data_IF_084917417056
#
_entry.id   IF_084917417056
#
_cell.length_a   1.000
_cell.length_b   1.000
_cell.length_c   1.000
_cell.angle_alpha   90.00
_cell.angle_beta   90.00
_cell.angle_gamma   90.00
#
_symmetry.space_group_name_H-M   'P 1'
#
loop_
_entity.id
_entity.type
_entity.pdbx_description
1 polymer ?
#
# COMPACT_ATOMS: atom_id res chain seq x y z
N UNK A 1 2.10 -31.65 -9.48
CA UNK A 1 1.38 -29.93 -9.22
C UNK A 1 2.67 -29.25 -9.52
N UNK A 2 2.50 -27.69 -9.38
CA UNK A 2 3.04 -26.43 -9.79
C UNK A 2 3.81 -26.00 -8.99
N UNK A 3 4.82 -25.39 -8.78
CA UNK A 3 6.16 -25.05 -7.82
C UNK A 3 5.40 -23.26 -7.68
N UNK A 4 4.76 -22.61 -6.70
CA UNK A 4 4.59 -21.37 -6.74
C UNK A 4 5.18 -20.80 -5.64
N UNK A 5 5.43 -19.44 -5.80
CA UNK A 5 6.57 -18.84 -5.07
C UNK A 5 5.45 -17.71 -4.14
N UNK A 6 5.37 -18.30 -2.96
CA UNK A 6 4.58 -17.44 -2.26
C UNK A 6 5.10 -16.51 -1.37
N UNK A 7 5.20 -15.23 -1.84
CA UNK A 7 5.41 -14.06 -1.25
C UNK A 7 4.71 -13.73 0.05
N UNK A 8 5.19 -14.15 1.30
CA UNK A 8 4.56 -13.03 2.19
C UNK A 8 4.88 -11.78 2.83
N UNK A 9 3.81 -11.22 2.82
CA UNK A 9 3.99 -9.56 3.05
C UNK A 9 3.07 -9.23 4.60
N UNK A 10 4.02 -8.48 5.35
CA UNK A 10 3.48 -8.09 6.68
C UNK A 10 3.97 -6.51 6.98
N UNK A 11 3.48 -5.95 7.99
CA UNK A 11 3.51 -4.87 8.43
C UNK A 11 4.47 -5.13 9.65
N UNK A 12 5.70 -4.40 9.80
CA UNK A 12 6.76 -4.40 10.82
C UNK A 12 5.85 -3.98 12.34
N UNK A 13 7.26 -3.58 12.98
CA UNK A 13 6.80 -3.15 14.37
C UNK A 13 7.35 -1.66 14.85
N UNK A 14 7.73 -0.94 13.49
CA UNK A 14 8.56 0.92 13.52
C UNK A 14 7.60 1.81 13.79
N UNK A 15 7.87 2.20 14.47
CA UNK A 15 6.93 3.16 14.99
C UNK A 15 7.55 5.15 14.97
N UNK A 16 6.74 6.64 14.68
CA UNK A 16 4.92 5.74 14.56
C UNK A 16 4.62 5.23 12.99
N UNK A 17 5.10 4.97 12.47
CA UNK A 17 4.90 4.36 10.80
C UNK A 17 5.32 2.95 10.51
N UNK A 18 4.91 1.90 10.46
CA UNK A 18 5.32 0.60 10.17
C UNK A 18 5.83 0.60 8.49
N UNK A 19 7.03 -0.39 8.64
CA UNK A 19 7.64 -0.23 7.28
C UNK A 19 6.82 -2.17 6.72
N UNK A 20 6.77 -1.87 5.38
CA UNK A 20 6.43 -3.57 4.80
C UNK A 20 7.65 -3.96 4.74
N UNK A 21 7.43 -5.33 4.89
CA UNK A 21 8.46 -6.65 4.95
C UNK A 21 7.85 -7.90 3.90
N UNK A 22 8.80 -8.15 3.29
CA UNK A 22 8.17 -9.46 2.67
C UNK A 22 9.45 -11.11 2.60
N UNK A 23 8.92 -12.18 2.14
CA UNK A 23 9.52 -13.33 1.84
C UNK A 23 8.97 -14.51 1.21
N UNK A 24 9.72 -14.86 0.72
CA UNK A 24 9.00 -16.03 -0.42
C UNK A 24 9.06 -17.26 0.34
N UNK A 25 8.49 -18.15 0.24
CA UNK A 25 8.04 -19.57 0.40
C UNK A 25 8.07 -20.62 -0.79
N UNK A 26 8.62 -21.37 -1.20
CA UNK A 26 8.13 -22.70 -2.17
C UNK A 26 6.86 -23.36 -1.67
N UNK A 27 6.18 -23.46 -2.61
CA UNK A 27 4.39 -24.36 -2.28
C UNK A 27 4.36 -24.88 -3.47
N UNK A 28 3.62 -26.59 -3.04
CA UNK A 28 3.32 -27.03 -4.61
C UNK A 28 1.85 -27.17 -4.58
N UNK A 29 1.23 -26.73 -5.79
CA UNK A 29 0.00 -26.73 -5.76
C UNK A 29 -1.04 -27.69 -6.86
N UNK A 30 -2.17 -27.96 -6.92
CA UNK A 30 -2.34 -29.06 -8.03
C UNK A 30 -2.59 -26.96 -9.07
N UNK A 31 -3.47 -26.07 -8.59
CA UNK A 31 -4.14 -24.60 -9.16
C UNK A 31 -3.52 -23.38 -8.48
N UNK A 32 -3.70 -22.36 -8.87
CA UNK A 32 -3.28 -21.01 -7.92
C UNK A 32 -4.05 -21.61 -6.63
N UNK A 33 -3.31 -21.37 -5.83
CA UNK A 33 -3.60 -21.56 -3.97
C UNK A 33 -4.78 -20.81 -3.72
N UNK A 34 -5.24 -21.13 -2.86
CA UNK A 34 -6.75 -20.84 -1.83
C UNK A 34 -6.25 -20.18 -0.73
N UNK A 35 -6.62 -18.69 -0.09
CA UNK A 35 -6.08 -18.31 1.15
C UNK A 35 -5.75 -19.67 2.05
N UNK A 36 -7.48 -20.60 2.26
CA UNK A 36 -7.39 -21.45 3.44
C UNK A 36 -6.13 -22.69 3.27
N UNK A 37 -5.77 -23.17 2.06
CA UNK A 37 -4.16 -23.81 1.72
C UNK A 37 -3.31 -23.17 2.38
N UNK A 38 -2.54 -22.28 2.22
CA UNK A 38 -1.76 -21.50 2.63
C UNK A 38 -1.40 -21.47 3.87
N UNK A 39 -0.13 -22.47 4.43
CA UNK A 39 0.27 -22.19 5.65
C UNK A 39 0.67 -20.98 6.47
N UNK A 40 0.35 -20.82 7.98
CA UNK A 40 1.27 -20.14 8.45
C UNK A 40 2.46 -20.01 8.52
N UNK A 41 3.39 -18.98 8.56
CA UNK A 41 4.63 -19.21 8.82
C UNK A 41 5.52 -18.35 9.89
N UNK A 42 6.30 -18.43 10.31
CA UNK A 42 7.19 -18.08 11.47
C UNK A 42 7.88 -16.80 10.89
N UNK A 43 8.66 -15.61 11.49
CA UNK A 43 9.62 -15.07 11.30
C UNK A 43 10.41 -14.54 12.78
N UNK A 44 11.68 -13.63 12.37
CA UNK A 44 12.21 -13.23 13.58
C UNK A 44 11.69 -11.61 14.04
N UNK A 45 10.98 -11.74 14.97
CA UNK A 45 10.56 -10.06 15.39
C UNK A 45 11.62 -9.44 16.13
N UNK A 46 12.64 -10.22 16.23
CA UNK A 46 13.48 -8.98 16.56
C UNK A 46 14.16 -8.49 15.57
N UNK A 47 14.28 -8.55 14.13
CA UNK A 47 14.83 -7.81 13.18
C UNK A 47 13.59 -6.59 12.80
N UNK A 48 12.80 -6.63 13.18
CA UNK A 48 11.59 -5.95 12.78
C UNK A 48 10.84 -5.36 13.99
N UNK A 49 11.58 -4.54 14.80
CA UNK A 49 11.09 -4.01 16.20
C UNK A 49 9.59 -4.53 16.41
N UNK A 50 9.47 -5.72 16.76
CA UNK A 50 8.20 -6.94 17.03
C UNK A 50 7.89 -7.53 18.62
N UNK A 51 9.54 -8.21 18.10
CA UNK A 51 10.14 -8.91 19.70
C UNK A 51 11.56 -8.30 19.94
N UNK A 52 11.82 -8.81 21.34
CA UNK A 52 12.99 -9.13 21.87
C UNK A 52 14.23 -9.92 21.42
N UNK A 53 15.17 -10.25 21.58
CA UNK A 53 16.10 -11.32 21.11
C UNK A 53 16.16 -12.25 21.47
N UNK A 54 16.06 -12.72 23.06
CA UNK A 54 15.55 -13.75 23.54
C UNK A 54 14.48 -14.28 23.32
N UNK A 55 13.49 -14.23 22.64
CA UNK A 55 11.90 -14.21 22.62
C UNK A 55 11.40 -13.89 21.39
N UNK A 56 12.32 -14.28 20.16
CA UNK A 56 11.81 -13.37 19.14
C UNK A 56 10.98 -13.57 17.79
N UNK A 57 10.69 -14.80 17.89
CA UNK A 57 9.62 -15.49 17.27
C UNK A 57 8.39 -14.57 16.78
N UNK A 58 7.69 -14.63 15.83
CA UNK A 58 6.43 -13.96 15.03
C UNK A 58 5.72 -14.79 14.62
N UNK A 59 4.69 -14.77 14.48
CA UNK A 59 3.70 -15.83 13.05
C UNK A 59 2.90 -15.08 12.69
N UNK A 60 3.00 -15.44 10.98
CA UNK A 60 2.42 -14.64 10.02
C UNK A 60 1.29 -15.67 9.42
N UNK A 61 -0.16 -14.77 9.34
CA UNK A 61 -0.71 -15.59 9.29
C UNK A 61 -1.85 -14.84 8.15
N UNK A 62 -1.98 -15.48 7.09
CA UNK A 62 -2.70 -15.10 5.34
C UNK A 62 -4.04 -14.49 5.83
N UNK A 63 -4.03 -13.73 5.44
CA UNK A 63 -5.52 -13.29 5.16
C UNK A 63 -5.99 -12.42 4.06
N UNK A 64 -5.32 -12.31 3.06
CA UNK A 64 -5.46 -11.96 1.64
C UNK A 64 -4.28 -12.63 0.65
N UNK A 65 -5.17 -13.28 -0.67
CA UNK A 65 -4.07 -13.62 -1.66
C UNK A 65 -4.36 -12.65 -3.06
N UNK A 66 -3.42 -12.91 -3.57
CA UNK A 66 -3.22 -12.18 -4.63
C UNK A 66 -2.31 -12.88 -6.32
N UNK A 67 -2.73 -12.81 -7.36
CA UNK A 67 -1.77 -12.99 -8.28
C UNK A 67 -0.59 -12.34 -7.87
N UNK A 68 0.77 -12.53 -8.19
CA UNK A 68 2.16 -11.75 -8.57
C UNK A 68 2.17 -11.93 -10.07
N UNK A 69 1.93 -10.32 -10.63
CA UNK A 69 1.76 -10.04 -12.25
C UNK A 69 3.93 -10.23 -12.40
N UNK A 70 4.48 -9.92 -11.44
CA UNK A 70 6.17 -9.47 -11.88
C UNK A 70 6.72 -11.09 -11.76
N UNK A 71 5.75 -12.00 -11.32
CA UNK A 71 6.90 -13.46 -10.98
C UNK A 71 5.55 -14.62 -11.92
N UNK A 72 6.82 -16.16 -12.56
CA UNK A 72 5.94 -16.76 -13.05
C UNK A 72 5.59 -17.44 -11.63
N UNK A 73 4.39 -17.80 -11.86
CA UNK A 73 3.88 -18.90 -10.85
C UNK A 73 4.00 -17.83 -9.20
N UNK A 74 3.97 -16.75 -9.60
CA UNK A 74 4.13 -15.96 -8.22
C UNK A 74 2.53 -15.66 -7.69
N UNK A 75 2.88 -15.40 -6.28
CA UNK A 75 1.79 -15.86 -5.68
C UNK A 75 1.68 -14.18 -4.33
N UNK A 76 1.10 -13.14 -3.99
CA UNK A 76 1.01 -12.53 -3.10
C UNK A 76 0.18 -12.69 -1.75
N UNK A 77 0.53 -12.71 -0.75
CA UNK A 77 0.02 -13.33 0.32
C UNK A 77 0.34 -12.44 1.55
N UNK A 78 -0.87 -11.13 1.91
CA UNK A 78 -1.27 -10.55 2.47
C UNK A 78 -0.95 -11.47 3.88
N UNK A 79 -0.42 -10.60 4.85
CA UNK A 79 -0.99 -11.08 6.21
C UNK A 79 -0.71 -10.28 7.34
N UNK A 80 -1.46 -10.76 8.60
CA UNK A 80 -1.17 -10.25 10.10
C UNK A 80 -0.40 -10.80 10.40
N UNK A 81 0.04 -10.59 11.89
CA UNK A 81 1.28 -10.67 12.39
C UNK A 81 0.62 -10.87 14.06
N UNK A 82 0.59 -12.27 13.98
CA UNK A 82 0.03 -12.74 15.68
C UNK A 82 1.26 -13.44 16.24
N UNK A 83 0.90 -13.53 17.38
CA UNK A 83 1.91 -13.68 18.87
C UNK A 83 2.55 -15.47 18.19
N UNK A 84 3.69 -15.96 19.08
CA UNK A 84 4.21 -17.04 18.66
C UNK A 84 2.77 -18.74 19.03
N UNK A 85 1.62 -18.42 19.56
CA UNK A 85 0.48 -19.00 19.63
C UNK A 85 -0.14 -19.32 18.79
N UNK A 86 0.14 -18.41 17.55
CA UNK A 86 -0.80 -18.06 15.98
C UNK A 86 -2.20 -17.93 16.15
N UNK A 87 -2.57 -17.64 17.41
CA UNK A 87 -3.96 -17.09 17.41
C UNK A 87 -4.25 -15.69 18.16
N UNK A 88 -3.60 -15.59 19.11
CA UNK A 88 -3.34 -13.80 19.84
C UNK A 88 -2.74 -12.90 18.82
N UNK A 89 -3.54 -11.74 18.39
CA UNK A 89 -2.80 -10.76 17.43
C UNK A 89 -1.72 -10.06 18.12
N UNK A 90 -0.51 -9.87 17.57
CA UNK A 90 0.54 -9.18 17.82
C UNK A 90 0.20 -7.48 18.08
N UNK A 91 0.94 -6.73 19.34
CA UNK A 91 0.82 -5.62 19.18
C UNK A 91 0.40 -4.31 18.11
N UNK A 92 1.63 -4.66 17.63
CA UNK A 92 1.63 -4.23 15.82
C UNK A 92 0.43 -4.28 14.86
N UNK A 93 -0.21 -5.57 15.30
CA UNK A 93 -1.42 -6.06 14.45
C UNK A 93 -2.63 -4.97 14.25
N UNK A 94 -2.52 -3.88 13.37
CA UNK A 94 -3.67 -2.68 13.25
C UNK A 94 -4.73 -3.51 12.44
N UNK A 95 -4.55 -4.55 11.93
CA UNK A 95 -5.61 -5.34 11.03
C UNK A 95 -6.68 -5.93 11.95
N UNK A 96 -5.96 -6.34 13.45
CA UNK A 96 -7.48 -7.15 13.84
C UNK A 96 -7.99 -5.92 14.75
N UNK A 97 -7.53 -4.47 15.25
CA UNK A 97 -8.51 -3.75 15.32
C UNK A 97 -9.44 -3.15 14.63
N UNK A 98 -9.26 -3.06 13.27
CA UNK A 98 -10.99 -3.56 12.39
C UNK A 98 -11.72 -3.85 12.26
N UNK A 99 -12.74 -3.17 12.48
CA UNK A 99 -14.30 -4.20 12.21
C UNK A 99 -14.58 -4.24 10.90
N UNK A 100 -14.29 -6.26 11.34
CA UNK A 100 -15.15 -6.52 9.68
C UNK A 100 -16.40 -6.21 9.27
N UNK A 101 -16.47 -5.10 8.52
CA UNK A 101 -18.08 -5.13 7.71
C UNK A 101 -17.70 -4.82 6.26
N UNK A 102 -18.39 -5.87 5.50
CA UNK A 102 -18.65 -5.75 4.04
C UNK A 102 -19.31 -4.72 3.88
N UNK A 103 -20.06 -3.68 4.21
CA UNK A 103 -21.20 -3.17 4.19
C UNK A 103 -20.71 -1.91 4.45
N UNK A 104 -19.49 -1.44 4.74
CA UNK A 104 -18.55 -0.26 5.22
C UNK A 104 -17.35 -0.11 3.77
N UNK A 105 -17.70 0.74 3.34
CA UNK A 105 -17.00 1.03 1.69
C UNK A 105 -15.97 2.17 2.01
N UNK A 106 -14.93 2.14 1.36
CA UNK A 106 -13.78 2.94 1.57
C UNK A 106 -13.29 3.33 0.33
N UNK A 107 -12.52 4.47 0.18
CA UNK A 107 -12.12 5.01 -1.05
C UNK A 107 -10.83 5.92 -0.76
N UNK A 108 -10.05 5.42 -0.81
CA UNK A 108 -8.43 5.91 -0.09
C UNK A 108 -7.53 6.48 -1.63
N UNK A 109 -7.27 7.87 -1.27
CA UNK A 109 -6.62 8.29 -2.33
C UNK A 109 -5.22 8.46 -2.29
N UNK A 110 -4.20 7.84 -2.19
CA UNK A 110 -2.64 7.70 -1.68
C UNK A 110 -2.31 8.80 -2.88
N UNK A 111 -1.87 9.70 -2.18
CA UNK A 111 -0.71 10.52 -2.58
C UNK A 111 1.06 10.34 -1.70
N UNK A 112 1.99 10.53 -2.80
CA UNK A 112 3.32 10.12 -2.20
C UNK A 112 4.36 10.98 -3.16
N UNK A 113 5.56 11.09 -3.15
CA UNK A 113 6.37 11.35 -4.14
C UNK A 113 7.62 10.90 -4.99
N UNK A 114 7.94 10.25 -5.46
CA UNK A 114 9.11 9.40 -6.24
C UNK A 114 10.58 10.84 -5.31
N UNK A 115 11.20 9.63 -4.95
CA UNK A 115 12.82 10.23 -4.57
C UNK A 115 13.62 9.50 -4.83
N UNK A 116 14.83 10.55 -5.48
CA UNK A 116 15.94 9.33 -6.13
C UNK A 116 16.95 10.68 -5.18
N UNK A 117 18.48 10.03 -4.66
CA UNK A 117 19.22 10.84 -4.47
C UNK A 117 18.73 11.96 -3.59
N UNK A 118 17.64 11.11 -2.33
CA UNK A 118 17.55 12.29 -1.08
C UNK A 118 16.92 13.11 -2.02
N UNK A 119 15.83 13.43 -2.76
CA UNK A 119 15.17 15.10 -3.91
C UNK A 119 14.25 14.33 -4.11
N UNK A 120 12.97 14.77 -4.55
CA UNK A 120 12.17 14.29 -5.34
C UNK A 120 12.61 14.45 -6.60
N UNK A 121 11.96 13.61 -7.51
CA UNK A 121 12.37 13.06 -8.67
C UNK A 121 11.77 14.32 -9.59
N UNK A 122 12.79 14.74 -10.19
CA UNK A 122 12.68 16.01 -11.31
C UNK A 122 13.52 17.24 -10.57
N UNK A 123 13.52 17.12 -9.55
CA UNK A 123 13.85 18.32 -8.97
C UNK A 123 15.75 18.31 -8.92
N UNK A 124 16.09 19.50 -9.07
CA UNK A 124 17.37 19.55 -9.68
C UNK A 124 18.55 19.04 -8.03
N UNK A 125 19.48 18.92 -8.42
CA UNK A 125 20.58 19.17 -7.40
C UNK A 125 20.41 19.99 -6.04
N UNK A 126 20.38 20.85 -6.50
CA UNK A 126 20.13 22.40 -5.59
C UNK A 126 18.93 23.33 -6.06
N UNK A 127 18.33 23.33 -4.89
CA UNK A 127 17.32 24.42 -5.29
C UNK A 127 15.66 23.60 -5.64
N UNK A 128 15.58 24.18 -6.06
CA UNK A 128 13.66 23.89 -6.56
C UNK A 128 13.35 23.61 -8.17
N UNK A 129 12.41 23.22 -8.53
CA UNK A 129 12.61 23.39 -10.21
C UNK A 129 11.64 24.64 -10.21
N UNK A 130 10.83 24.84 -11.58
CA UNK A 130 9.56 26.22 -11.79
C UNK A 130 8.44 26.33 -10.34
N UNK A 131 7.98 26.92 -9.76
CA UNK A 131 6.67 26.89 -8.77
C UNK A 131 6.06 25.97 -9.53
N UNK A 132 5.06 25.86 -8.73
CA UNK A 132 3.83 24.93 -8.89
C UNK A 132 2.83 25.26 -9.85
N UNK A 133 1.86 24.61 -10.35
CA UNK A 133 1.12 25.12 -11.46
C UNK A 133 0.86 24.33 -12.40
N UNK A 134 2.14 24.14 -13.35
CA UNK A 134 1.90 22.69 -14.63
C UNK A 134 1.86 21.67 -14.51
N UNK A 135 2.12 21.08 -13.16
CA UNK A 135 2.51 19.90 -12.65
C UNK A 135 1.09 19.39 -12.50
N UNK A 136 0.23 19.54 -12.18
CA UNK A 136 -1.07 18.37 -11.77
C UNK A 136 -1.68 18.57 -13.02
N UNK A 137 -2.26 16.90 -13.10
CA UNK A 137 -2.34 16.71 -13.71
C UNK A 137 -2.11 16.68 -15.90
N UNK A 138 -0.58 18.05 -15.32
CA UNK A 138 0.15 17.91 -16.82
C UNK A 138 0.98 16.72 -17.42
N UNK A 139 1.25 16.66 -18.90
CA UNK A 139 1.67 16.11 -19.63
C UNK A 139 3.26 17.00 -20.54
N UNK A 140 3.96 15.90 -20.72
CA UNK A 140 5.27 16.47 -21.02
C UNK A 140 6.23 16.42 -20.28
N UNK A 141 7.93 16.60 -20.75
CA UNK A 141 8.63 15.99 -19.99
C UNK A 141 9.31 16.96 -18.85
N UNK A 142 8.42 18.64 -19.37
CA UNK A 142 8.83 19.58 -18.16
C UNK A 142 8.27 19.58 -17.52
N UNK A 143 6.66 18.83 -17.61
CA UNK A 143 6.21 18.58 -16.20
C UNK A 143 6.28 17.16 -15.76
N UNK A 144 6.15 16.03 -16.22
CA UNK A 144 6.58 14.88 -15.70
C UNK A 144 7.40 14.33 -15.65
N UNK A 145 8.55 14.89 -16.33
CA UNK A 145 9.71 13.93 -16.55
C UNK A 145 9.90 12.93 -17.15
N UNK A 146 11.13 11.96 -17.17
CA UNK A 146 11.43 10.88 -18.29
C UNK A 146 10.88 9.73 -17.73
N UNK A 147 10.85 9.51 -16.37
CA UNK A 147 10.49 8.08 -15.80
C UNK A 147 9.13 7.85 -15.05
N UNK A 148 8.65 9.05 -14.47
CA UNK A 148 7.79 9.16 -13.53
C UNK A 148 6.77 8.20 -14.08
N UNK A 149 5.71 9.16 -15.24
CA UNK A 149 4.77 8.09 -15.95
C UNK A 149 4.62 6.84 -15.63
N UNK A 150 6.61 6.22 -16.29
CA UNK A 150 6.28 4.99 -16.89
C UNK A 150 6.06 3.99 -15.75
N UNK A 151 6.58 4.20 -14.51
CA UNK A 151 6.25 3.86 -12.92
C UNK A 151 5.10 3.60 -12.57
N UNK A 152 4.35 4.68 -12.78
CA UNK A 152 2.79 4.69 -12.63
C UNK A 152 2.10 4.06 -13.25
N UNK A 153 2.38 4.16 -14.97
CA UNK A 153 1.22 3.23 -15.63
C UNK A 153 1.60 1.56 -15.34
N UNK A 154 3.12 1.05 -15.22
CA UNK A 154 3.47 0.31 -14.57
C UNK A 154 2.70 -0.21 -13.49
N UNK A 155 2.68 0.44 -12.48
CA UNK A 155 2.21 0.17 -11.00
C UNK A 155 0.69 -0.62 -11.31
N UNK A 156 -0.05 0.22 -12.02
CA UNK A 156 -1.38 0.48 -12.20
C UNK A 156 -1.62 -0.67 -12.95
N UNK A 157 -0.72 -1.55 -14.33
CA UNK A 157 -1.14 -2.75 -14.64
C UNK A 157 -1.03 -4.07 -13.56
N UNK A 158 -0.10 -3.36 -12.47
CA UNK A 158 0.37 -4.80 -12.32
C UNK A 158 -0.99 -4.56 -10.72
N UNK A 159 -1.26 -3.79 -10.40
CA UNK A 159 -2.36 -3.50 -9.48
C UNK A 159 -3.52 -4.31 -9.85
N UNK A 160 -4.12 -3.81 -11.56
CA UNK A 160 -5.13 -4.41 -12.15
C UNK A 160 -4.98 -6.26 -12.55
N UNK A 161 -4.13 -6.17 -12.72
CA UNK A 161 -3.61 -7.89 -12.83
C UNK A 161 -3.53 -8.56 -11.52
N UNK A 162 -3.09 -7.82 -10.79
CA UNK A 162 -3.25 -8.90 -9.28
C UNK A 162 -4.94 -8.47 -8.27
N UNK A 163 -5.86 -7.81 -9.02
CA UNK A 163 -6.90 -7.88 -8.94
C UNK A 163 -7.21 -7.51 -7.52
N UNK A 164 -6.20 -6.48 -7.51
CA UNK A 164 -6.11 -4.55 -6.44
C UNK A 164 -7.67 -3.89 -7.25
N UNK A 165 -8.76 -3.62 -6.56
CA UNK A 165 -10.14 -2.89 -6.95
C UNK A 165 -8.96 -1.30 -7.22
N UNK A 166 -8.59 -1.01 -8.35
CA UNK A 166 -7.51 0.79 -8.39
C UNK A 166 -8.63 1.17 -9.56
N UNK A 167 -9.14 2.29 -8.68
CA UNK A 167 -9.87 3.44 -9.71
C UNK A 167 -9.41 4.60 -10.75
N UNK A 168 -8.13 5.18 -9.99
CA UNK A 168 -7.21 6.04 -10.89
C UNK A 168 -5.62 6.33 -10.77
N UNK A 169 -5.56 7.08 -11.04
CA UNK A 169 -4.07 7.65 -10.79
C UNK A 169 -4.05 9.18 -11.76
N UNK A 170 -3.23 9.88 -10.45
CA UNK A 170 -3.38 11.61 -11.57
C UNK A 170 -1.67 11.88 -10.88
N UNK A 171 -0.97 12.64 -11.94
CA UNK A 171 0.23 13.61 -11.44
C UNK A 171 -0.16 14.59 -10.32
N UNK A 172 0.05 14.78 -9.47
CA UNK A 172 -0.43 15.89 -7.86
C UNK A 172 0.36 16.95 -8.50
N UNK A 173 0.07 17.99 -7.40
CA UNK A 173 0.31 19.60 -7.80
C UNK A 173 1.88 19.93 -7.87
N UNK A 174 2.59 19.06 -6.81
CA UNK A 174 4.08 19.01 -6.66
C UNK A 174 5.03 18.19 -7.85
N UNK A 175 6.28 18.59 -8.26
CA UNK A 175 6.73 17.78 -9.27
C UNK A 175 7.51 16.71 -8.92
N UNK A 176 7.23 15.39 -9.56
CA UNK A 176 7.39 14.16 -8.45
C UNK A 176 6.23 13.31 -7.68
N UNK A 177 5.37 14.37 -7.89
CA UNK A 177 4.15 14.01 -6.94
C UNK A 177 3.05 13.16 -7.56
N UNK A 178 2.55 12.46 -7.48
CA UNK A 178 1.64 11.58 -7.95
C UNK A 178 0.85 10.52 -6.75
N UNK A 179 -0.74 10.81 -7.35
CA UNK A 179 -1.58 9.75 -6.80
C UNK A 179 -2.58 8.45 -7.37
N UNK A 180 -2.41 7.53 -6.36
CA UNK A 180 -3.02 6.50 -6.88
C UNK A 180 -4.57 5.99 -5.69
N UNK A 181 -5.98 6.00 -6.34
CA UNK A 181 -6.84 5.35 -5.93
C UNK A 181 -7.28 4.18 -6.06
N UNK A 182 -7.83 3.46 -4.55
CA UNK A 182 -8.13 2.30 -4.41
C UNK A 182 -9.63 2.31 -4.00
N UNK A 183 -10.09 1.67 -3.86
CA UNK A 183 -11.78 1.29 -3.47
C UNK A 183 -11.84 0.25 -3.24
N UNK A 184 -12.61 -0.13 -2.01
CA UNK A 184 -12.70 -1.34 -1.25
C UNK A 184 -14.33 -1.27 -0.61
N UNK A 185 -14.64 -2.15 -1.20
CA UNK A 185 -16.04 -2.39 -0.21
C UNK A 185 -15.95 -4.34 0.82
N UNK A 186 -16.17 -3.24 1.59
CA UNK A 186 -15.33 -4.08 3.26
C UNK A 186 -14.36 -3.37 3.68
N UNK A 187 -14.41 -2.80 5.18
CA UNK A 187 -13.48 -2.36 5.91
C UNK A 187 -12.17 -3.38 5.43
N UNK A 188 -11.65 -4.51 6.11
CA UNK A 188 -10.60 -5.01 5.78
C UNK A 188 -9.56 -4.98 4.77
N UNK A 189 -11.20 -5.31 3.61
CA UNK A 189 -10.55 -5.48 2.10
C UNK A 189 -9.82 -4.04 1.93
N UNK A 190 -10.55 -3.45 1.98
CA UNK A 190 -10.50 -1.70 1.60
C UNK A 190 -8.54 -1.73 1.99
N UNK A 191 -8.24 -1.99 3.39
CA UNK A 191 -7.22 -1.98 4.08
C UNK A 191 -5.75 -2.86 3.34
N UNK A 192 -6.20 -3.87 3.46
CA UNK A 192 -5.34 -5.04 2.68
C UNK A 192 -4.95 -4.97 1.38
N UNK A 193 -6.26 -4.12 0.37
CA UNK A 193 -5.80 -3.70 -1.29
C UNK A 193 -4.90 -2.46 -1.28
N UNK A 194 -5.28 -1.75 -0.46
CA UNK A 194 -3.98 -0.63 0.17
C UNK A 194 -2.92 -0.91 0.08
N UNK A 195 -2.31 -1.70 1.44
CA UNK A 195 -0.92 -2.43 1.55
C UNK A 195 -0.83 -3.10 0.53
N UNK A 196 -1.36 -3.64 -0.02
CA UNK A 196 -0.83 -4.65 -1.33
C UNK A 196 -0.44 -3.32 -2.44
N UNK A 197 -0.89 -2.35 -2.92
CA UNK A 197 -1.16 -1.64 -3.80
C UNK A 197 0.85 -0.75 -3.19
N UNK A 198 0.64 -0.19 -2.41
CA UNK A 198 1.76 -0.11 -1.67
C UNK A 198 2.83 -0.63 -2.13
N UNK A 199 2.84 -2.13 -1.64
CA UNK A 199 3.85 -2.71 -1.58
C UNK A 199 4.21 -3.34 -3.60
N UNK A 200 3.38 -3.44 -4.27
CA UNK A 200 3.67 -3.26 -5.77
C UNK A 200 4.75 -2.04 -5.66
N UNK A 201 4.37 -1.20 -5.50
CA UNK A 201 4.56 0.51 -5.88
C UNK A 201 6.49 0.36 -5.53
N UNK A 202 6.55 -0.03 -3.81
CA UNK A 202 7.80 0.10 -3.77
C UNK A 202 8.56 -0.97 -4.36
N UNK A 203 7.88 -2.51 -4.56
CA UNK A 203 8.91 -3.31 -5.04
C UNK A 203 9.08 -3.22 -6.32
N UNK A 204 8.28 -2.84 -7.14
CA UNK A 204 8.21 -1.98 -8.73
C UNK A 204 9.63 -0.63 -8.85
N UNK A 205 9.43 -0.08 -7.95
CA UNK A 205 10.79 0.94 -8.06
C UNK A 205 12.22 0.81 -7.85
N UNK A 206 12.16 -0.37 -7.11
CA UNK A 206 13.75 -0.98 -6.57
C UNK A 206 14.24 -1.46 -8.21
N UNK A 207 13.87 -1.72 -8.94
CA UNK A 207 14.69 -1.65 -10.34
C UNK A 207 14.62 0.08 -11.17
N UNK A 208 13.91 0.60 -10.68
CA UNK A 208 14.37 1.92 -10.70
C UNK A 208 15.31 2.54 -10.11
N UNK A 209 16.10 2.01 -9.13
CA UNK A 209 16.78 3.18 -8.48
C UNK A 209 16.22 4.12 -7.68
N UNK A 210 14.57 4.61 -7.42
CA UNK A 210 13.48 5.26 -6.75
C UNK A 210 12.96 4.98 -5.67
N UNK A 211 13.09 5.89 -4.92
CA UNK A 211 12.13 5.24 -3.39
C UNK A 211 11.36 5.91 -3.54
N UNK A 212 10.22 5.71 -2.62
CA UNK A 212 8.32 6.15 -2.48
C UNK A 212 8.90 6.77 -1.06
N UNK A 213 8.59 8.01 -0.84
CA UNK A 213 8.35 8.99 0.04
C UNK A 213 6.69 9.15 0.54
N UNK A 214 6.01 8.42 1.52
CA UNK A 214 4.66 8.64 2.01
C UNK A 214 4.55 9.92 3.02
N UNK A 215 5.80 10.43 3.39
CA UNK A 215 5.68 11.22 4.61
C UNK A 215 4.90 12.44 4.36
N UNK A 216 3.63 13.35 5.06
CA UNK A 216 2.53 14.18 4.54
C UNK A 216 3.49 15.60 4.14
N UNK A 217 5.23 16.23 4.51
CA UNK A 217 5.22 16.96 4.49
C UNK A 217 7.08 16.79 4.23
N UNK A 218 7.26 16.32 2.88
CA UNK A 218 8.58 15.65 2.36
C UNK A 218 9.76 16.64 2.45
N UNK A 219 9.16 17.77 2.03
CA UNK A 219 9.96 19.27 1.88
C UNK A 219 9.86 20.27 2.75
N UNK A 220 9.21 19.44 4.06
CA UNK A 220 9.30 20.27 5.42
C UNK A 220 8.76 21.52 5.07
N UNK A 221 9.37 22.84 5.70
CA UNK A 221 8.42 24.29 6.31
C UNK A 221 8.10 24.83 4.81
N UNK A 222 7.83 24.52 3.52
CA UNK A 222 7.96 25.20 2.59
C UNK A 222 6.50 25.57 1.80
N UNK A 223 6.43 25.93 0.72
CA UNK A 223 5.24 26.76 0.00
C UNK A 223 4.74 25.16 -0.61
N UNK A 224 5.85 24.19 -0.77
CA UNK A 224 5.34 22.49 -1.86
C UNK A 224 3.90 21.87 -1.29
N UNK A 225 3.27 21.22 -1.97
CA UNK A 225 1.97 20.58 -1.57
C UNK A 225 2.86 19.34 -0.97
N UNK A 226 2.09 19.02 0.32
CA UNK A 226 2.21 18.39 0.95
C UNK A 226 1.65 16.55 0.22
N UNK A 227 1.81 15.53 0.73
CA UNK A 227 1.13 14.11 0.41
C UNK A 227 -0.04 13.61 1.61
N UNK A 228 -1.41 13.83 1.17
CA UNK A 228 -2.32 13.26 2.07
C UNK A 228 -2.62 11.96 1.62
N UNK A 229 -3.52 11.29 2.38
CA UNK A 229 -4.55 10.43 1.98
C UNK A 229 -5.87 10.63 2.60
N UNK A 230 -6.80 11.30 1.11
CA UNK A 230 -8.22 11.26 1.48
C UNK A 230 -8.87 10.13 1.66
N UNK A 231 -9.57 9.91 2.51
CA UNK A 231 -10.40 8.47 2.73
C UNK A 231 -12.13 8.83 2.41
N UNK A 232 -12.80 8.70 1.52
CA UNK A 232 -14.22 8.48 1.29
C UNK A 232 -15.16 7.41 2.12
N UNK A 233 -15.59 7.36 2.52
CA UNK A 233 -16.73 6.53 3.48
C UNK A 233 -18.14 6.29 3.51
N UNK A 234 -18.61 4.99 3.07
CA UNK A 234 -19.71 4.92 3.41
C UNK A 234 -20.19 3.53 4.10
N UNK A 235 -21.58 3.88 4.78
CA UNK A 235 -21.94 2.34 5.22
C UNK A 235 -23.36 2.34 4.18
N UNK A 236 -23.98 1.18 4.34
CA UNK A 236 -24.95 0.70 3.70
C UNK A 236 -26.00 1.59 4.31
N UNK A 237 -26.31 2.03 5.43
CA UNK A 237 -27.60 3.11 5.88
C UNK A 237 -27.07 4.40 5.26
N UNK A 238 -25.82 4.88 5.06
CA UNK A 238 -25.61 5.99 4.10
C UNK A 238 -26.13 6.15 2.87
N UNK A 239 -26.03 4.90 2.16
CA UNK A 239 -26.61 4.65 0.87
C UNK A 239 -27.70 4.68 0.57
N UNK A 240 -28.73 3.64 1.21
CA UNK A 240 -29.76 3.70 0.78
C UNK A 240 -30.95 4.44 1.36
N UNK A 241 -30.20 4.70 3.12
CA UNK A 241 -31.75 4.91 3.97
C UNK A 241 -31.37 6.49 4.57
N UNK A 242 -30.07 6.93 3.88
CA UNK A 242 -29.61 8.23 4.55
C UNK A 242 -30.42 9.52 4.14
N UNK A 243 -29.37 10.52 3.84
CA UNK A 243 -29.58 11.49 3.13
C UNK A 243 -28.93 12.63 3.80
N UNK A 244 -29.47 13.84 3.20
CA UNK A 244 -28.96 15.47 3.74
C UNK A 244 -28.40 15.44 5.41
N UNK A 245 -29.77 14.80 5.92
CA UNK A 245 -30.20 15.29 7.51
C UNK A 245 -29.18 14.57 8.19
N UNK A 246 -28.97 13.10 7.65
CA UNK A 246 -28.10 12.36 7.86
C UNK A 246 -26.32 12.63 8.22
N UNK A 247 -26.51 12.80 6.94
CA UNK A 247 -24.96 13.45 6.29
C UNK A 247 -24.58 14.87 7.77
N UNK A 248 -25.70 15.79 7.32
CA UNK A 248 -25.42 16.71 8.25
C UNK A 248 -25.01 16.89 9.58
N UNK A 249 -25.77 15.97 10.33
CA UNK A 249 -25.85 15.62 11.72
C UNK A 249 -24.22 14.33 12.41
N UNK A 250 -23.66 13.98 11.28
CA UNK A 250 -22.33 13.14 11.62
C UNK A 250 -21.20 14.41 11.01
N UNK A 251 -21.09 14.92 10.30
CA UNK A 251 -20.00 16.17 10.32
C UNK A 251 -20.59 17.89 11.46
N UNK A 252 -21.43 17.46 12.25
CA UNK A 252 -21.75 18.60 13.28
C UNK A 252 -20.71 18.25 14.94
#
# INVERSE_FOLDING_TARGET
MTKYKLEYIWLDGYTPVPNLRGKTQIKEFAEFPTLEQLPLWGFDGSSTQQAEGHSSDCVLKPVAVFPDPARTNGVLVMCEVMMPDGVTPHVSNKRATILDDEGAWFGFEQEYFFYKDGRPLGFPESGYPAPQGSYYTGVGYSNVGSVARQIVEEHLDQCLAAGINHEGINAEVAKGQWEFQIFGKGSKKAADQMWMARYLLQRLTEKYGIDIEYHCKPLGDTDWNGSGMHANFSTAYMREVGGKAYFEALMA
#
